data_IF_140147852387
#
_entry.id   IF_140147852387
#
_cell.length_a   1.000
_cell.length_b   1.000
_cell.length_c   1.000
_cell.angle_alpha   90.00
_cell.angle_beta   90.00
_cell.angle_gamma   90.00
#
_symmetry.space_group_name_H-M   'P 1'
#
loop_
_entity.id
_entity.type
_entity.pdbx_description
1 polymer ?
#
# COMPACT_ATOMS: atom_id res chain seq x y z
N UNK A 1 -14.48 15.40 -57.12
CA UNK A 1 -15.05 14.05 -55.83
C UNK A 1 -12.99 13.56 -55.51
N UNK A 2 -12.00 14.05 -54.85
CA UNK A 2 -12.46 15.26 -53.87
C UNK A 2 -13.06 15.00 -52.52
N UNK A 3 -12.52 14.71 -51.43
CA UNK A 3 -12.42 14.03 -50.17
C UNK A 3 -13.09 13.31 -50.03
N UNK A 4 -12.64 12.04 -49.31
CA UNK A 4 -12.71 11.34 -48.01
C UNK A 4 -11.63 9.90 -47.95
N UNK A 5 -10.05 9.97 -48.00
CA UNK A 5 -9.11 9.46 -47.90
C UNK A 5 -8.43 9.94 -46.77
N UNK A 6 -8.55 11.01 -45.92
CA UNK A 6 -7.54 11.79 -44.91
C UNK A 6 -7.93 11.62 -43.71
N UNK A 7 -8.98 10.91 -43.37
CA UNK A 7 -9.17 10.81 -41.86
C UNK A 7 -9.42 9.22 -41.16
N UNK A 8 -8.49 8.35 -41.73
CA UNK A 8 -8.33 7.44 -41.15
C UNK A 8 -6.55 7.09 -40.50
N UNK A 9 -5.63 8.03 -40.92
CA UNK A 9 -4.61 8.25 -40.27
C UNK A 9 -4.21 9.14 -38.95
N UNK A 10 -5.15 9.70 -39.02
CA UNK A 10 -5.28 11.27 -37.57
C UNK A 10 -5.89 10.23 -36.09
N UNK A 11 -6.58 9.19 -36.55
CA UNK A 11 -7.21 8.67 -35.64
C UNK A 11 -6.54 7.74 -34.36
N UNK A 12 -5.61 7.30 -34.93
CA UNK A 12 -4.78 6.35 -34.21
C UNK A 12 -3.68 7.46 -33.38
N UNK A 13 -3.12 7.92 -33.18
CA UNK A 13 -1.88 8.89 -32.55
C UNK A 13 -2.45 9.74 -31.52
N UNK A 14 -3.48 9.94 -31.71
CA UNK A 14 -4.20 10.69 -30.35
C UNK A 14 -4.85 10.21 -28.97
N UNK A 15 -4.45 8.95 -28.97
CA UNK A 15 -4.88 7.84 -27.91
C UNK A 15 -3.88 7.44 -26.96
N UNK A 16 -3.01 8.47 -26.63
CA UNK A 16 -1.89 7.49 -25.74
C UNK A 16 -1.69 9.05 -25.19
N UNK A 17 -2.33 10.25 -24.87
CA UNK A 17 -2.53 11.07 -23.76
C UNK A 17 -3.46 10.50 -22.88
N UNK A 18 -2.76 9.57 -21.67
CA UNK A 18 -3.42 9.36 -20.57
C UNK A 18 -4.26 10.73 -19.54
N UNK A 19 -5.34 11.11 -19.65
CA UNK A 19 -5.78 12.00 -18.88
C UNK A 19 -4.74 11.65 -17.53
N UNK A 20 -3.56 12.33 -17.10
CA UNK A 20 -3.33 12.13 -15.53
C UNK A 20 -4.84 13.24 -14.80
N UNK A 21 -5.76 12.04 -14.94
CA UNK A 21 -6.77 12.53 -13.83
C UNK A 21 -6.00 12.12 -12.57
N UNK A 22 -5.58 13.10 -11.68
CA UNK A 22 -5.00 12.93 -10.57
C UNK A 22 -6.53 12.37 -9.23
N UNK A 23 -6.08 10.66 -9.32
CA UNK A 23 -6.93 9.93 -8.52
C UNK A 23 -6.78 10.44 -6.99
N UNK A 24 -6.52 11.34 -6.45
CA UNK A 24 -6.62 11.75 -5.23
C UNK A 24 -8.07 11.08 -4.80
N UNK A 25 -8.45 9.84 -4.89
CA UNK A 25 -9.26 8.93 -4.95
C UNK A 25 -10.30 9.70 -2.71
N UNK A 26 -11.60 10.48 -3.07
CA UNK A 26 -12.22 10.79 -1.84
C UNK A 26 -12.44 9.47 -1.46
N UNK A 27 -12.69 8.48 -2.16
CA UNK A 27 -13.03 6.67 -1.30
C UNK A 27 -12.02 6.93 -0.06
N UNK A 28 -10.64 7.44 0.17
CA UNK A 28 -10.00 7.11 1.13
C UNK A 28 -10.61 8.20 2.55
N UNK A 29 -11.13 8.85 2.24
CA UNK A 29 -11.91 9.31 3.66
C UNK A 29 -12.87 8.72 4.14
N UNK A 30 -13.83 8.28 3.66
CA UNK A 30 -14.55 7.46 4.45
C UNK A 30 -14.19 5.92 4.98
N UNK A 31 -12.71 5.11 4.96
CA UNK A 31 -11.78 4.84 5.98
C UNK A 31 -12.34 5.06 7.69
N UNK A 32 -13.10 4.52 8.09
CA UNK A 32 -13.29 4.88 9.75
C UNK A 32 -11.63 4.89 10.53
N UNK A 33 -10.55 4.09 9.67
CA UNK A 33 -9.50 3.94 10.27
C UNK A 33 -8.54 4.96 9.34
N UNK A 34 -8.92 5.84 8.92
CA UNK A 34 -8.10 6.82 8.34
C UNK A 34 -7.17 7.57 8.95
N UNK A 35 -6.03 7.90 9.02
CA UNK A 35 -4.91 8.27 10.15
C UNK A 35 -4.60 9.56 9.03
N UNK A 36 -5.11 10.86 9.77
CA UNK A 36 -4.38 12.24 9.47
C UNK A 36 -3.21 12.68 9.90
N UNK A 37 -1.77 11.92 8.79
CA UNK A 37 -0.90 13.17 9.85
C UNK A 37 -0.62 14.52 9.39
N UNK A 38 -1.33 15.00 9.08
CA UNK A 38 -1.35 16.63 8.45
C UNK A 38 -2.38 17.09 7.77
N UNK A 39 -1.99 18.48 7.24
CA UNK A 39 -3.47 19.29 6.23
C UNK A 39 -3.28 18.25 5.13
N UNK A 40 -3.92 18.25 3.69
CA UNK A 40 -4.04 18.86 2.57
C UNK A 40 -2.68 19.42 2.05
N UNK A 41 -2.21 20.28 2.95
CA UNK A 41 -1.32 21.33 1.95
C UNK A 41 0.13 21.16 2.81
N UNK A 42 0.29 20.26 3.49
CA UNK A 42 1.70 19.62 3.80
C UNK A 42 1.88 18.70 5.05
N UNK A 43 2.52 17.63 4.52
CA UNK A 43 3.28 16.71 5.81
C UNK A 43 4.42 16.88 6.57
N UNK A 44 5.15 18.19 6.35
CA UNK A 44 6.15 18.60 7.10
C UNK A 44 5.87 18.73 8.39
N UNK A 45 7.01 17.85 9.27
CA UNK A 45 6.87 17.88 10.74
C UNK A 45 7.29 19.69 11.40
N UNK A 46 6.55 19.77 12.62
CA UNK A 46 6.99 20.99 13.15
C UNK A 46 8.40 21.29 13.37
N UNK A 47 9.08 20.32 13.84
CA UNK A 47 10.30 20.05 13.96
C UNK A 47 11.01 19.35 12.96
N UNK A 48 11.44 19.98 11.76
CA UNK A 48 12.27 19.58 10.69
C UNK A 48 13.53 19.61 11.11
N UNK A 49 13.96 19.15 12.06
CA UNK A 49 15.59 18.63 11.93
C UNK A 49 15.43 16.71 12.02
N UNK A 50 16.30 16.22 11.29
CA UNK A 50 16.64 14.85 11.02
C UNK A 50 17.92 14.76 11.79
N UNK A 51 18.11 13.36 11.88
CA UNK A 51 19.22 12.68 12.54
C UNK A 51 20.89 12.90 12.53
N UNK A 52 21.01 13.50 11.00
CA UNK A 52 22.01 14.15 10.31
C UNK A 52 22.36 15.22 10.42
N UNK A 53 20.85 15.92 11.27
CA UNK A 53 21.34 17.83 11.48
C UNK A 53 20.93 18.68 10.06
N UNK A 54 20.43 17.54 8.95
CA UNK A 54 19.59 18.20 7.98
C UNK A 54 18.27 18.92 8.21
N UNK A 55 17.70 19.56 7.34
CA UNK A 55 16.31 19.97 7.11
C UNK A 55 15.95 18.84 6.76
N UNK A 56 14.43 18.24 7.31
CA UNK A 56 14.08 17.45 6.72
C UNK A 56 12.60 17.74 5.42
N UNK A 57 13.11 16.43 4.41
CA UNK A 57 12.54 16.74 3.02
C UNK A 57 11.55 17.19 2.48
N UNK A 58 10.55 16.51 3.62
CA UNK A 58 9.08 16.92 3.37
C UNK A 58 8.53 18.94 3.74
N UNK A 59 9.67 18.94 4.37
CA UNK A 59 9.55 20.75 4.36
C UNK A 59 10.81 21.42 3.32
N UNK A 60 11.31 20.80 2.23
CA UNK A 60 11.51 21.64 1.45
C UNK A 60 10.89 22.22 0.22
N UNK A 61 10.79 23.47 0.18
CA UNK A 61 10.60 24.57 -0.99
C UNK A 61 9.79 23.47 -2.24
N UNK A 62 10.17 22.48 -2.69
CA UNK A 62 9.75 22.35 -4.15
C UNK A 62 10.33 20.46 -3.76
N UNK A 63 9.59 20.32 -2.90
CA UNK A 63 10.12 18.71 -2.43
C UNK A 63 10.02 17.44 -3.59
N UNK A 64 9.50 17.89 -4.82
CA UNK A 64 9.16 16.66 -5.60
C UNK A 64 10.23 17.30 -6.66
N UNK A 65 11.10 18.29 -6.58
CA UNK A 65 12.18 18.77 -7.67
C UNK A 65 13.32 17.20 -6.90
N UNK A 66 13.36 16.85 -8.66
CA UNK A 66 14.19 15.95 -8.55
C UNK A 66 15.83 16.26 -8.41
N UNK A 67 16.70 15.71 -7.86
CA UNK A 67 17.96 15.91 -6.96
C UNK A 67 18.39 15.60 -8.43
N UNK A 68 19.99 16.61 -8.25
CA UNK A 68 20.24 17.20 -10.02
C UNK A 68 21.33 15.88 -9.76
N UNK A 69 21.81 14.76 -8.86
CA UNK A 69 22.45 13.74 -8.59
C UNK A 69 21.84 12.52 -9.67
N UNK A 70 20.52 12.47 -9.64
CA UNK A 70 19.58 11.74 -9.88
C UNK A 70 19.77 11.25 -11.47
N UNK A 71 20.82 10.30 -11.76
CA UNK A 71 20.93 9.84 -13.09
C UNK A 71 19.79 8.64 -13.55
N UNK A 72 19.12 8.84 -14.87
CA UNK A 72 17.73 8.20 -15.48
C UNK A 72 16.51 8.15 -14.35
N UNK A 73 15.84 8.83 -13.41
CA UNK A 73 14.94 9.16 -12.52
C UNK A 73 13.73 8.84 -13.37
N UNK A 74 13.50 8.04 -13.33
CA UNK A 74 11.72 7.83 -14.01
C UNK A 74 10.50 7.60 -12.73
N UNK A 75 9.99 8.32 -11.87
CA UNK A 75 9.32 7.60 -11.33
C UNK A 75 8.03 7.06 -11.43
N UNK A 76 7.76 5.56 -10.43
CA UNK A 76 6.52 4.43 -11.54
C UNK A 76 5.29 4.99 -10.64
N UNK A 77 4.32 5.30 -11.56
CA UNK A 77 2.94 5.38 -11.20
C UNK A 77 2.32 4.92 -10.41
N UNK A 78 1.67 5.15 -9.04
CA UNK A 78 1.16 4.27 -8.24
C UNK A 78 -0.73 4.05 -8.22
N UNK A 79 -0.67 2.95 -9.34
CA UNK A 79 -2.64 3.07 -9.43
C UNK A 79 -3.07 2.74 -8.02
N UNK A 80 -4.57 2.78 -8.20
CA UNK A 80 -5.34 2.38 -7.57
C UNK A 80 -4.88 0.56 -7.31
N UNK A 81 -5.18 -0.06 -8.53
CA UNK A 81 -4.16 -1.11 -8.66
C UNK A 81 -2.95 -1.53 -7.43
N UNK A 82 -2.10 -0.31 -7.66
CA UNK A 82 -0.84 -0.81 -7.09
C UNK A 82 -1.16 -1.07 -5.51
N UNK A 83 -1.82 0.18 -4.97
CA UNK A 83 -1.98 0.31 -3.64
C UNK A 83 -3.07 -0.72 -2.80
N UNK A 84 -3.94 -0.86 -3.42
CA UNK A 84 -4.48 -2.45 -3.50
C UNK A 84 -3.77 -3.65 -3.50
N UNK A 85 -3.15 -3.92 -4.41
CA UNK A 85 -2.09 -5.28 -4.24
C UNK A 85 -0.41 -5.13 -3.48
N UNK A 86 -0.30 -3.75 -2.64
CA UNK A 86 0.18 -3.81 -2.07
C UNK A 86 -0.30 -4.10 -0.41
N UNK A 87 -1.32 -3.37 -0.09
CA UNK A 87 -1.70 -3.85 0.81
C UNK A 87 -2.13 -5.25 1.24
N UNK A 88 -2.88 -5.52 0.53
CA UNK A 88 -3.12 -7.37 -0.02
C UNK A 88 -2.16 -7.95 0.02
N UNK A 89 -1.04 -7.66 -0.24
CA UNK A 89 0.27 -8.62 -0.21
C UNK A 89 0.74 -8.71 1.40
N UNK A 90 0.54 -7.74 1.92
CA UNK A 90 1.13 -7.29 3.14
C UNK A 90 -0.05 -8.06 4.16
N UNK A 91 -1.49 -7.66 3.79
CA UNK A 91 -2.20 -8.37 4.76
C UNK A 91 -2.73 -9.86 4.87
N UNK A 92 -1.79 -10.49 3.63
CA UNK A 92 -2.06 -11.74 3.00
C UNK A 92 -0.65 -12.38 3.57
N UNK A 93 0.34 -11.73 4.06
CA UNK A 93 1.55 -12.17 4.96
C UNK A 93 1.54 -12.36 6.09
N UNK A 94 0.80 -11.16 6.83
CA UNK A 94 0.47 -11.05 8.45
C UNK A 94 -0.57 -11.63 8.35
N UNK A 95 -1.57 -12.29 7.68
CA UNK A 95 -2.51 -13.72 8.12
C UNK A 95 -2.06 -14.56 7.95
N UNK A 96 -1.04 -15.00 7.26
CA UNK A 96 -0.29 -16.20 6.97
C UNK A 96 0.99 -16.27 8.70
N UNK A 97 0.82 -15.67 8.85
CA UNK A 97 1.69 -15.12 10.19
C UNK A 97 1.26 -15.25 11.58
N UNK A 98 0.06 -14.81 11.42
CA UNK A 98 -0.53 -14.88 12.42
C UNK A 98 -1.62 -16.19 13.08
N UNK A 99 -1.98 -16.49 11.67
CA UNK A 99 -2.40 -17.72 11.44
C UNK A 99 -1.52 -19.00 12.05
N UNK A 100 -0.58 -18.86 11.43
CA UNK A 100 0.85 -19.99 11.99
C UNK A 100 1.28 -20.01 12.75
N UNK A 101 1.32 -18.78 13.91
CA UNK A 101 1.81 -18.67 15.20
C UNK A 101 0.55 -18.18 16.26
N UNK A 102 -0.81 -18.18 15.60
CA UNK A 102 -1.66 -18.48 16.41
C UNK A 102 -1.32 -17.01 17.49
N UNK A 103 -1.66 -15.91 16.71
CA UNK A 103 -1.65 -14.49 17.30
C UNK A 103 -2.98 -13.92 17.56
N UNK A 104 -3.18 -13.02 18.15
CA UNK A 104 -4.17 -12.62 18.36
C UNK A 104 -4.48 -11.07 18.02
N UNK A 105 -3.43 -10.69 18.20
CA UNK A 105 -3.42 -8.85 18.29
C UNK A 105 -2.86 -8.29 16.73
N UNK A 106 -2.30 -9.38 16.15
CA UNK A 106 -2.12 -8.97 14.56
C UNK A 106 -2.92 -7.87 13.43
N UNK A 107 -2.54 -6.89 13.97
CA UNK A 107 -3.48 -5.36 12.75
C UNK A 107 -3.86 -5.84 11.38
N UNK A 108 -4.80 -5.88 10.74
CA UNK A 108 -4.89 -5.21 9.29
C UNK A 108 -4.47 -3.82 8.92
N UNK A 109 -3.51 -3.81 7.45
CA UNK A 109 -2.73 -2.87 7.42
C UNK A 109 -3.78 -2.26 6.53
N UNK A 110 -3.68 -0.76 6.59
CA UNK A 110 -3.84 0.14 5.34
C UNK A 110 -3.58 1.05 4.55
N UNK A 111 -4.03 1.59 3.36
CA UNK A 111 -2.90 2.60 2.53
C UNK A 111 -3.35 3.81 3.36
N UNK A 112 -2.18 4.70 3.35
CA UNK A 112 -2.30 6.14 3.50
C UNK A 112 -1.33 6.72 2.83
N UNK A 113 -2.09 7.64 2.00
CA UNK A 113 -1.05 8.87 0.74
C UNK A 113 -0.59 9.48 1.58
N UNK A 114 -0.11 10.23 3.21
CA UNK A 114 0.92 10.86 3.45
C UNK A 114 1.87 10.25 3.52
N UNK A 115 1.86 8.62 3.76
CA UNK A 115 3.19 8.22 3.93
C UNK A 115 3.38 7.67 1.88
N UNK A 116 3.15 7.85 1.34
CA UNK A 116 2.85 7.60 -0.11
C UNK A 116 3.54 8.76 -0.49
N UNK A 117 3.38 10.30 -0.14
CA UNK A 117 4.13 11.40 -0.46
C UNK A 117 5.01 11.40 0.14
N UNK A 118 5.39 11.00 1.37
CA UNK A 118 6.54 10.77 1.88
C UNK A 118 7.82 9.89 1.32
N UNK A 119 7.15 8.61 0.51
CA UNK A 119 7.74 7.58 -0.02
C UNK A 119 8.55 8.47 -1.21
N UNK A 120 7.46 8.83 -1.91
CA UNK A 120 8.10 9.64 -3.79
C UNK A 120 8.66 10.87 -3.26
N UNK A 121 8.68 12.02 -2.23
CA UNK A 121 9.48 12.92 -2.21
C UNK A 121 10.87 12.23 -1.65
N UNK A 122 11.08 10.99 -1.01
CA UNK A 122 12.17 10.43 -0.55
C UNK A 122 13.05 10.09 -1.97
N UNK A 123 12.40 9.41 -2.29
CA UNK A 123 12.88 8.75 -4.08
C UNK A 123 13.52 10.13 -4.99
N UNK A 124 12.81 11.34 -5.25
CA UNK A 124 13.34 12.17 -5.37
C UNK A 124 14.64 12.83 -5.00
N UNK A 125 15.05 12.83 -3.73
CA UNK A 125 16.56 12.75 -3.18
C UNK A 125 17.65 12.38 -3.76
N UNK A 126 17.32 10.73 -4.60
CA UNK A 126 18.24 9.84 -5.45
C UNK A 126 19.48 9.95 -3.52
N UNK A 127 18.86 9.14 -2.85
CA UNK A 127 20.04 8.53 -1.97
C UNK A 127 19.68 7.15 -1.48
N UNK A 128 20.66 6.83 -1.98
CA UNK A 128 20.62 4.97 -1.78
C UNK A 128 20.35 4.58 -0.37
N UNK A 129 21.34 5.14 0.90
CA UNK A 129 21.16 5.22 2.33
C UNK A 129 19.77 5.24 2.98
N UNK A 130 19.54 4.71 3.96
CA UNK A 130 18.55 4.81 4.58
C UNK A 130 18.03 6.06 4.70
N UNK A 131 16.93 6.46 5.47
CA UNK A 131 16.25 7.59 5.67
C UNK A 131 16.88 8.19 7.11
N UNK A 132 17.35 9.76 7.29
CA UNK A 132 17.82 9.75 8.55
C UNK A 132 16.61 10.65 9.44
N UNK A 133 14.99 11.01 8.52
CA UNK A 133 14.28 11.98 8.83
C UNK A 133 12.74 11.02 9.00
N UNK A 134 13.08 9.94 9.69
CA UNK A 134 11.81 8.87 10.17
C UNK A 134 10.60 9.69 10.83
N UNK A 135 10.07 10.84 10.61
CA UNK A 135 9.07 11.94 11.32
C UNK A 135 7.87 12.08 10.30
N UNK A 136 6.83 12.13 10.50
CA UNK A 136 5.62 12.75 9.51
C UNK A 136 4.50 13.68 10.22
N UNK A 137 4.49 14.73 9.44
CA UNK A 137 3.16 15.25 10.12
C UNK A 137 3.36 16.28 10.98
N UNK A 138 2.96 17.25 11.59
CA UNK A 138 2.95 18.75 12.31
C UNK A 138 3.10 17.94 13.92
N UNK A 139 2.83 17.09 14.47
CA UNK A 139 3.25 16.34 15.84
C UNK A 139 4.30 15.41 15.55
N UNK A 140 5.02 15.18 14.69
CA UNK A 140 6.08 14.40 14.17
C UNK A 140 6.24 13.19 15.08
N UNK A 141 4.86 12.27 13.89
CA UNK A 141 5.40 11.10 14.09
C UNK A 141 5.97 9.99 13.64
N UNK A 142 6.67 9.31 14.44
CA UNK A 142 7.89 8.25 14.04
C UNK A 142 7.46 7.03 13.26
N UNK A 143 7.83 6.88 12.30
CA UNK A 143 7.45 6.49 11.04
C UNK A 143 8.90 5.15 10.79
N UNK A 144 8.25 4.07 10.06
CA UNK A 144 9.40 3.04 9.82
C UNK A 144 9.38 3.13 8.51
N UNK A 145 11.17 2.48 7.99
CA UNK A 145 11.11 2.85 6.75
C UNK A 145 11.51 1.14 6.19
N UNK A 146 10.85 0.68 5.02
CA UNK A 146 11.61 -0.32 4.57
C UNK A 146 12.08 0.00 2.74
N UNK A 147 13.12 -0.76 2.24
CA UNK A 147 13.99 -0.46 1.27
C UNK A 147 13.84 -1.77 0.50
N UNK A 148 13.81 -1.39 -1.10
CA UNK A 148 14.22 -2.85 -1.85
C UNK A 148 15.10 -2.07 -3.16
N UNK A 149 16.27 -2.46 -3.53
CA UNK A 149 16.60 -2.27 -4.85
C UNK A 149 16.34 -3.73 -6.35
N UNK A 150 16.17 -3.20 -7.25
CA UNK A 150 15.91 -4.47 -7.79
C UNK A 150 17.01 -3.97 -9.32
N UNK A 151 17.80 -4.90 -9.75
CA UNK A 151 18.89 -4.79 -10.74
C UNK A 151 18.15 -4.69 -12.07
N UNK A 152 18.69 -3.71 -12.91
CA UNK A 152 17.85 -3.41 -14.24
C UNK A 152 17.40 -4.81 -14.95
N UNK A 153 18.60 -5.74 -14.67
CA UNK A 153 18.23 -7.21 -15.51
C UNK A 153 17.20 -7.86 -14.93
N UNK A 154 17.11 -7.78 -13.97
CA UNK A 154 15.31 -8.71 -13.55
C UNK A 154 14.18 -7.79 -13.79
N UNK A 155 14.51 -6.68 -15.07
CA UNK A 155 13.05 -5.51 -15.08
C UNK A 155 11.96 -6.30 -15.80
N UNK A 156 11.97 -7.47 -16.88
CA UNK A 156 11.02 -8.19 -16.45
C UNK A 156 9.71 -8.84 -15.73
N UNK A 157 10.23 -8.63 -14.52
CA UNK A 157 9.33 -8.94 -13.18
C UNK A 157 8.92 -7.71 -12.58
N UNK A 158 9.22 -6.51 -13.28
CA UNK A 158 8.39 -5.29 -12.77
C UNK A 158 6.54 -4.88 -12.86
N UNK A 159 6.32 -6.06 -13.46
CA UNK A 159 4.68 -6.02 -13.69
C UNK A 159 3.98 -6.23 -12.26
N UNK A 160 4.34 -7.32 -11.24
CA UNK A 160 4.12 -6.79 -10.19
C UNK A 160 4.99 -6.74 -8.70
N UNK A 161 5.63 -5.91 -8.83
CA UNK A 161 6.51 -5.17 -8.03
C UNK A 161 6.07 -5.33 -6.67
N UNK A 162 5.36 -5.10 -6.35
CA UNK A 162 4.10 -5.15 -4.86
C UNK A 162 4.58 -6.05 -4.34
N UNK A 163 4.18 -7.46 -5.05
CA UNK A 163 4.18 -8.73 -4.58
C UNK A 163 5.53 -9.46 -4.48
N UNK A 164 6.16 -8.77 -5.06
CA UNK A 164 7.82 -9.22 -5.07
C UNK A 164 8.31 -8.57 -4.34
N UNK A 165 7.76 -7.53 -3.86
CA UNK A 165 8.57 -6.78 -2.55
C UNK A 165 8.66 -6.98 -1.25
N UNK A 166 7.64 -7.34 -1.22
CA UNK A 166 6.90 -7.81 0.12
C UNK A 166 7.83 -9.07 0.29
N UNK A 167 7.58 -9.62 -0.87
CA UNK A 167 8.20 -11.07 -0.89
C UNK A 167 9.73 -11.36 -0.25
N UNK A 168 10.28 -10.42 -0.99
CA UNK A 168 11.74 -9.98 -0.68
C UNK A 168 12.27 -9.73 0.62
N UNK A 169 11.38 -8.75 1.39
CA UNK A 169 11.86 -8.73 2.20
C UNK A 169 11.38 -9.53 3.27
N UNK A 170 10.14 -10.28 3.23
CA UNK A 170 10.18 -11.70 3.87
C UNK A 170 10.75 -12.15 3.75
N UNK A 171 11.80 -12.54 2.53
CA UNK A 171 12.38 -14.00 2.68
C UNK A 171 13.98 -13.38 3.44
N UNK A 172 14.04 -12.18 3.62
CA UNK A 172 15.40 -11.53 4.03
C UNK A 172 15.63 -12.45 5.37
N UNK A 173 14.85 -13.75 5.76
CA UNK A 173 14.89 -14.72 6.77
C UNK A 173 16.14 -16.16 6.49
N UNK A 174 16.23 -15.79 4.68
CA UNK A 174 17.26 -16.78 4.29
C UNK A 174 17.14 -18.24 4.82
N UNK A 175 16.69 -18.67 4.67
CA UNK A 175 16.52 -20.57 4.75
C UNK A 175 16.20 -20.76 6.61
N UNK A 176 15.99 -19.69 7.43
CA UNK A 176 16.07 -19.61 8.83
C UNK A 176 14.84 -20.19 9.13
N UNK A 177 14.15 -21.14 9.49
CA UNK A 177 13.17 -21.57 9.79
C UNK A 177 13.04 -20.82 11.31
N UNK A 178 12.10 -19.81 11.12
CA UNK A 178 11.63 -19.36 12.45
C UNK A 178 10.94 -20.10 13.83
N UNK A 179 11.86 -20.23 14.76
CA UNK A 179 11.61 -21.01 15.33
C UNK A 179 11.59 -19.86 16.58
N UNK A 180 10.56 -20.35 17.64
CA UNK A 180 10.21 -19.27 18.37
C UNK A 180 11.48 -18.93 19.27
N UNK A 181 12.50 -19.46 19.36
CA UNK A 181 13.72 -18.82 19.88
C UNK A 181 14.58 -17.88 19.13
N UNK A 182 14.47 -17.45 17.15
CA UNK A 182 15.10 -16.50 16.65
C UNK A 182 13.74 -15.39 16.32
N UNK A 183 13.11 -14.84 16.84
CA UNK A 183 12.37 -13.81 17.22
C UNK A 183 12.53 -13.59 18.73
N UNK A 184 13.52 -13.98 19.78
CA UNK A 184 14.12 -13.52 21.13
C UNK A 184 15.32 -12.94 20.92
N UNK A 185 16.41 -13.12 20.02
CA UNK A 185 17.81 -12.43 19.62
C UNK A 185 17.28 -11.06 19.26
N UNK A 186 18.00 -9.93 20.01
CA UNK A 186 17.72 -8.36 19.78
C UNK A 186 19.61 -7.68 18.28
N UNK A 187 20.11 -9.18 18.12
CA UNK A 187 21.00 -9.40 17.25
C UNK A 187 20.58 -8.82 15.51
N UNK A 188 19.41 -8.44 15.69
CA UNK A 188 18.58 -8.66 14.67
C UNK A 188 18.16 -7.12 13.96
N UNK A 189 18.36 -6.13 14.49
CA UNK A 189 17.99 -4.69 14.09
C UNK A 189 18.82 -4.00 12.65
N UNK A 190 20.14 -4.92 12.70
CA UNK A 190 20.49 -4.62 11.27
C UNK A 190 19.99 -5.60 10.14
N UNK A 191 20.08 -6.78 10.15
CA UNK A 191 19.43 -7.86 9.13
C UNK A 191 18.37 -8.12 8.96
N UNK A 192 16.94 -7.99 9.47
CA UNK A 192 15.97 -8.27 9.49
C UNK A 192 15.09 -7.21 9.84
N UNK A 193 15.47 -6.18 9.93
CA UNK A 193 14.59 -4.78 9.72
C UNK A 193 13.48 -4.65 9.42
N UNK A 194 13.50 -4.84 7.79
CA UNK A 194 12.04 -4.64 6.76
C UNK A 194 11.45 -5.99 7.50
N UNK A 195 11.84 -7.18 7.51
CA UNK A 195 10.82 -8.19 7.97
C UNK A 195 10.34 -7.77 9.36
N UNK A 196 10.77 -7.15 10.17
CA UNK A 196 10.53 -6.96 11.76
C UNK A 196 9.63 -5.92 11.71
N UNK A 197 9.66 -4.92 10.71
CA UNK A 197 8.46 -3.75 10.23
C UNK A 197 7.48 -4.56 9.51
N UNK A 198 7.28 -5.41 9.04
CA UNK A 198 6.34 -6.25 7.93
C UNK A 198 5.24 -6.97 9.15
N UNK A 199 5.84 -7.80 10.13
CA UNK A 199 5.28 -8.29 10.94
C UNK A 199 4.85 -7.57 12.36
N UNK A 200 5.08 -6.32 12.53
CA UNK A 200 4.76 -5.43 13.59
C UNK A 200 3.40 -5.77 14.06
N UNK A 201 2.61 -6.10 15.02
CA UNK A 201 1.27 -6.43 15.42
C UNK A 201 0.87 -5.33 15.11
N UNK A 202 0.80 -4.19 16.32
CA UNK A 202 0.22 -2.52 15.99
C UNK A 202 0.15 -2.22 15.04
N UNK A 203 1.24 -2.52 13.62
CA UNK A 203 0.98 -1.68 12.22
C UNK A 203 -0.11 -1.13 11.65
N UNK A 204 -0.79 -0.23 11.35
CA UNK A 204 -1.84 0.26 10.94
C UNK A 204 -1.58 0.36 9.24
N UNK A 205 -0.41 1.68 8.65
CA UNK A 205 -0.43 1.94 7.67
C UNK A 205 0.61 1.82 7.26
N UNK A 206 0.69 1.49 5.57
CA UNK A 206 1.21 1.73 4.54
C UNK A 206 1.21 2.81 3.66
N UNK A 207 2.53 3.28 3.33
CA UNK A 207 2.39 3.97 2.23
C UNK A 207 4.17 4.11 1.29
N UNK A 208 3.94 3.51 -0.01
CA UNK A 208 5.01 3.20 -0.71
C UNK A 208 5.44 3.73 -2.38
N UNK A 209 6.06 4.24 -2.49
CA UNK A 209 6.61 4.49 -3.80
C UNK A 209 7.72 3.97 -4.54
N UNK A 210 7.62 3.98 -5.72
CA UNK A 210 8.91 3.30 -7.07
C UNK A 210 9.53 4.11 -7.76
N UNK A 211 10.82 4.49 -7.91
CA UNK A 211 11.32 4.80 -9.26
C UNK A 211 12.31 3.95 -9.66
N UNK A 212 12.61 4.17 -11.25
CA UNK A 212 13.58 3.74 -12.11
C UNK A 212 14.62 4.31 -11.66
N UNK A 213 15.64 4.13 -11.02
CA UNK A 213 17.16 4.92 -10.78
C UNK A 213 18.43 3.92 -10.19
N UNK A 214 19.46 4.90 -10.14
CA UNK A 214 20.58 3.85 -9.85
C UNK A 214 20.91 2.44 -11.25
N UNK A 215 20.11 2.35 -12.04
CA UNK A 215 19.97 1.19 -12.98
C UNK A 215 19.27 0.06 -12.60
N UNK A 216 18.71 0.49 -11.82
CA UNK A 216 17.14 -0.34 -11.48
C UNK A 216 16.12 0.36 -10.94
N UNK A 217 15.35 -0.79 -10.13
CA UNK A 217 13.68 -0.30 -9.41
C UNK A 217 14.84 -0.18 -8.58
N UNK A 218 14.31 1.01 -7.96
CA UNK A 218 14.15 1.38 -6.60
C UNK A 218 12.79 1.66 -5.46
N UNK A 219 12.40 0.66 -4.97
CA UNK A 219 11.22 0.99 -3.84
C UNK A 219 11.44 1.02 -2.38
N UNK A 220 10.83 2.32 -2.00
CA UNK A 220 10.48 2.48 -0.48
C UNK A 220 9.20 2.39 -0.20
N UNK A 221 9.07 2.19 1.13
CA UNK A 221 7.62 2.25 1.90
C UNK A 221 8.19 2.31 3.32
N UNK A 222 7.17 3.62 3.35
CA UNK A 222 6.70 3.79 5.39
C UNK A 222 6.06 3.42 5.81
N UNK A 223 5.83 3.12 7.09
CA UNK A 223 5.14 2.54 7.95
C UNK A 223 5.11 3.62 9.34
N UNK A 224 3.36 3.35 9.65
CA UNK A 224 2.86 3.81 10.86
C UNK A 224 2.48 2.74 11.74
N UNK A 225 2.01 2.46 12.80
CA UNK A 225 3.57 3.16 14.08
C UNK A 225 4.51 1.98 13.33
N UNK A 226 5.84 2.93 13.58
CA UNK A 226 7.05 2.48 13.44
C UNK A 226 7.66 1.32 14.67
N UNK A 227 8.57 0.44 13.95
CA UNK A 227 8.65 -0.65 15.23
C UNK A 227 9.88 -0.04 16.29
N UNK A 228 9.49 0.02 17.91
CA UNK A 228 9.81 0.68 19.06
C UNK A 228 10.55 -0.08 20.01
N UNK A 229 10.01 -2.05 19.93
CA UNK A 229 10.67 -2.61 20.70
C UNK A 229 10.47 -4.29 19.93
N UNK A 230 11.29 -5.02 20.56
CA UNK A 230 11.20 -6.44 20.56
C UNK A 230 9.94 -6.99 20.12
N UNK A 231 9.86 -7.94 18.74
CA UNK A 231 8.80 -8.75 18.43
C UNK A 231 7.62 -9.30 19.39
N UNK A 232 8.75 -9.85 19.84
CA UNK A 232 8.40 -11.11 21.16
C UNK A 232 7.46 -10.54 22.32
N UNK A 233 8.13 -9.62 22.96
CA UNK A 233 7.41 -8.46 23.75
C UNK A 233 6.12 -7.96 23.23
N UNK A 234 5.85 -7.87 22.31
CA UNK A 234 4.20 -7.40 21.90
C UNK A 234 3.20 -8.12 21.39
N UNK A 235 3.79 -9.66 21.01
CA UNK A 235 3.20 -10.60 19.55
C UNK A 235 1.74 -11.36 21.23
N UNK A 236 0.56 -10.92 21.39
CA UNK A 236 -0.28 -12.04 22.08
C UNK A 236 -0.61 -12.71 21.57
N UNK A 237 -1.28 -13.99 21.90
CA UNK A 237 -1.51 -15.64 21.37
C UNK A 237 -3.15 -15.82 22.26
N UNK A 238 -3.27 -16.32 20.76
CA UNK A 238 -5.00 -16.88 20.88
C UNK A 238 -4.84 -18.58 21.85
N UNK A 239 -5.72 -18.68 22.64
CA UNK A 239 -5.83 -19.95 23.35
C UNK A 239 -6.48 -20.76 22.53
N UNK A 240 -6.10 -22.05 22.89
CA UNK A 240 -6.76 -23.37 22.40
C UNK A 240 -8.15 -23.09 21.75
N UNK A 241 -9.21 -22.76 22.20
CA UNK A 241 -10.11 -22.34 21.58
C UNK A 241 -10.83 -21.10 20.96
N UNK A 242 -9.79 -20.62 20.79
CA UNK A 242 -9.82 -19.02 20.32
C UNK A 242 -9.22 -18.97 18.69
N UNK A 243 -10.56 -18.66 17.71
CA UNK A 243 -10.53 -18.39 16.40
C UNK A 243 -9.93 -17.25 16.18
N UNK A 244 -10.17 -16.06 16.73
CA UNK A 244 -9.81 -14.56 16.86
C UNK A 244 -9.65 -13.81 17.72
N UNK A 245 -9.13 -12.88 18.49
CA UNK A 245 -9.47 -12.10 19.53
C UNK A 245 -8.81 -11.10 19.28
N UNK A 246 -9.33 -9.15 18.99
CA UNK A 246 -8.86 -8.11 18.60
C UNK A 246 -8.37 -7.41 19.84
N UNK A 247 -7.56 -6.47 20.08
CA UNK A 247 -7.45 -5.45 20.66
C UNK A 247 -8.28 -4.32 20.53
N UNK A 248 -8.37 -3.43 21.74
CA UNK A 248 -9.61 -2.28 22.02
C UNK A 248 -9.93 -1.89 21.19
N UNK A 249 -9.04 -1.21 20.56
CA UNK A 249 -8.48 -0.36 19.17
C UNK A 249 -9.35 -1.07 18.02
N UNK A 250 -9.29 -1.95 17.68
CA UNK A 250 -9.48 -2.63 16.32
C UNK A 250 -10.85 -3.98 17.21
N UNK A 251 -12.09 -3.34 17.18
CA UNK A 251 -13.01 -4.45 17.99
C UNK A 251 -13.39 -5.80 17.05
N UNK A 252 -12.78 -5.49 15.66
CA UNK A 252 -13.34 -6.90 14.64
C UNK A 252 -12.50 -7.42 13.81
N UNK A 253 -12.47 -8.87 14.06
CA UNK A 253 -11.81 -9.85 13.15
C UNK A 253 -12.16 -9.53 12.08
N UNK A 254 -11.33 -9.43 10.75
CA UNK A 254 -11.60 -9.32 9.63
C UNK A 254 -11.77 -10.66 8.97
N UNK A 255 -13.06 -10.34 8.09
CA UNK A 255 -13.84 -11.40 7.21
C UNK A 255 -12.72 -12.28 6.08
N UNK A 256 -11.93 -11.14 5.22
CA UNK A 256 -11.09 -11.71 4.18
C UNK A 256 -9.84 -12.20 4.89
N UNK A 257 -9.18 -11.85 5.80
CA UNK A 257 -7.65 -12.26 6.64
C UNK A 257 -8.14 -12.33 7.81
N UNK A 258 -8.76 -13.75 8.39
CA UNK A 258 -9.37 -14.67 9.34
C UNK A 258 -8.58 -14.36 11.08
N UNK A 259 -7.50 -14.16 10.04
CA UNK A 259 -6.40 -14.12 11.42
C UNK A 259 -6.03 -12.25 12.27
N UNK A 260 -6.17 -11.95 11.27
CA UNK A 260 -6.22 -10.26 11.33
C UNK A 260 -7.56 -9.24 12.43
N UNK A 261 -7.18 -8.06 12.51
CA UNK A 261 -7.89 -7.60 13.32
C UNK A 261 -8.14 -6.40 12.53
N UNK A 262 -9.39 -5.57 12.28
CA UNK A 262 -9.38 -4.77 11.55
C UNK A 262 -10.97 -4.95 10.36
N UNK A 263 -11.54 -3.68 9.75
CA UNK A 263 -12.26 -3.47 8.70
C UNK A 263 -11.99 -4.14 7.36
N UNK A 264 -12.72 -5.26 6.53
CA UNK A 264 -11.81 -5.21 5.02
C UNK A 264 -12.75 -3.97 4.09
N UNK A 265 -11.46 -3.10 3.70
CA UNK A 265 -12.43 -2.09 2.97
C UNK A 265 -12.85 -2.44 1.15
N UNK A 266 -12.46 -3.76 1.08
CA UNK A 266 -13.04 -3.99 -0.26
C UNK A 266 -14.50 -4.51 -0.39
N UNK A 267 -14.80 -5.15 0.68
CA UNK A 267 -16.63 -5.84 0.76
C UNK A 267 -17.57 -4.42 1.04
N UNK A 268 -16.99 -3.09 1.00
CA UNK A 268 -17.72 -1.78 1.03
C UNK A 268 -18.07 -1.67 -0.57
N UNK A 269 -17.10 -1.51 -1.61
CA UNK A 269 -17.73 -1.49 -2.86
C UNK A 269 -18.40 -2.99 -3.47
N UNK A 270 -18.37 -3.59 -3.31
CA UNK A 270 -18.88 -4.97 -3.64
C UNK A 270 -20.45 -4.97 -3.27
N UNK A 271 -21.45 -3.93 -2.40
CA UNK A 271 -22.44 -3.79 -1.99
C UNK A 271 -22.97 -2.53 -3.19
N UNK A 272 -22.18 -1.98 -3.92
CA UNK A 272 -22.42 -1.09 -5.02
C UNK A 272 -22.49 -2.09 -6.19
N UNK A 273 -23.89 -2.48 -5.79
CA UNK A 273 -24.08 -3.06 -6.95
C UNK A 273 -24.40 -2.23 -7.99
N UNK A 274 -23.74 -1.71 -9.32
CA UNK A 274 -24.17 -1.16 -10.26
C UNK A 274 -24.64 -1.67 -10.78
N UNK A 275 -25.97 -0.84 -10.87
CA UNK A 275 -27.29 -0.67 -11.64
C UNK A 275 -26.93 -0.40 -13.09
N UNK A 276 -26.30 -1.07 -13.65
CA UNK A 276 -26.04 -1.22 -15.03
C UNK A 276 -27.58 -0.62 -15.74
N UNK A 277 -27.93 0.29 -16.06
CA UNK A 277 -29.11 0.53 -16.87
C UNK A 277 -29.50 -0.39 -18.50
N UNK A 278 -28.64 -0.84 -18.27
CA UNK A 278 -28.58 -1.91 -19.41
C UNK A 278 -29.11 -3.84 -18.67
N UNK A 279 -28.52 -3.87 -17.54
CA UNK A 279 -28.98 -4.87 -16.47
C UNK A 279 -30.29 -4.49 -16.51
N UNK A 280 -30.71 -3.44 -16.02
CA UNK A 280 -32.05 -3.13 -14.97
C UNK A 280 -33.10 -3.32 -16.93
N UNK A 281 -32.66 -2.41 -18.47
CA UNK A 281 -33.88 -2.57 -19.21
C UNK A 281 -33.52 -4.30 -19.16
N UNK A 282 -32.81 -4.94 -19.31
CA UNK A 282 -32.55 -6.48 -19.85
C UNK A 282 -34.03 -7.53 -18.82
N UNK A 283 -33.95 -6.62 -17.14
CA UNK A 283 -34.68 -6.99 -16.53
C UNK A 283 -35.95 -6.72 -17.15
N UNK A 284 -36.50 -5.64 -16.86
CA UNK A 284 -37.35 -5.11 -17.24
C UNK A 284 -38.20 -5.63 -18.98
N UNK A 285 -36.89 -6.11 -19.85
CA UNK A 285 -37.74 -6.38 -21.05
C UNK A 285 -38.03 -8.02 -20.94
N UNK A 286 -37.25 -8.95 -20.12
CA UNK A 286 -37.60 -10.06 -19.29
C UNK A 286 -38.65 -10.22 -18.71
N UNK A 287 -39.46 -9.74 -17.94
CA UNK A 287 -40.57 -9.33 -17.26
C UNK A 287 -41.64 -9.07 -18.23
N UNK A 288 -41.30 -8.30 -19.55
CA UNK A 288 -42.19 -7.58 -20.42
C UNK A 288 -42.19 -8.79 -21.25
N UNK A 289 -41.66 -9.66 -21.52
CA UNK A 289 -41.82 -10.84 -22.56
C UNK A 289 -42.58 -12.12 -21.63
N UNK A 290 -42.46 -12.14 -20.31
CA UNK A 290 -43.10 -12.80 -19.64
C UNK A 290 -44.53 -12.24 -19.21
N UNK A 291 -44.66 -11.00 -19.19
CA UNK A 291 -46.11 -10.99 -18.93
C UNK A 291 -46.97 -11.14 -20.15
N UNK A 292 -46.33 -10.62 -21.36
CA UNK A 292 -47.00 -10.85 -22.94
C UNK A 292 -47.09 -12.38 -23.35
N UNK A 293 -46.31 -13.41 -22.61
CA UNK A 293 -46.73 -14.90 -22.77
C UNK A 293 -48.06 -14.93 -21.90
N UNK A 294 -48.05 -14.87 -20.80
CA UNK A 294 -49.06 -14.95 -20.33
C UNK A 294 -50.46 -14.63 -20.61
N UNK A 295 -50.34 -13.79 -21.27
CA UNK A 295 -51.76 -12.95 -21.91
C UNK A 295 -52.06 -13.36 -22.95
N UNK A 296 -51.08 -14.10 -23.84
CA UNK A 296 -51.84 -14.56 -25.19
C UNK A 296 -51.93 -15.94 -25.10
N UNK A 297 -52.21 -16.50 -23.74
CA UNK A 297 -52.80 -17.85 -23.25
C UNK A 297 -54.13 -17.96 -22.62
N UNK A 298 -55.21 -16.70 -22.92
CA UNK A 298 -56.71 -16.44 -22.54
C UNK A 298 -57.37 -16.42 -23.92
#
# INVERSE_FOLDING_TARGET
>A
MKIVIALIVFGYIGRLVGQDESDHDEDDLDNPYYFNFGSKTTICPQNASCLDGNTHFLCAKDPMKVSPNCKRFVLVPITRKSRSNMVHVHNGLRNKVAYDKKLANMNLVYWNMHLQDMAEQYLHLCRPYRDTCLIIGLNGYRVGQNTVFVPRQHFALLTEWEGRTVRQWFLELGRIKITSQDLVTEQLKGKMGNLTQLIWPSLEFIGCSAAIMFDGLFIVCYYYPAVNESLKAQFTYLKADESCVCPKNRYTCSLLFTSLCGIDIEVGGALITEFNPWNMFLLLFILFILYNIRFSRV
#
